data_IF_726243463162
#
_entry.id   IF_726243463162
#
_cell.length_a   1.000
_cell.length_b   1.000
_cell.length_c   1.000
_cell.angle_alpha   90.00
_cell.angle_beta   90.00
_cell.angle_gamma   90.00
#
_symmetry.space_group_name_H-M   'P 1'
#
loop_
_entity.id
_entity.type
_entity.pdbx_description
1 polymer ?
#
# COMPACT_ATOMS: atom_id res chain seq x y z
N UNK A 1 -13.20 22.64 -20.31
CA UNK A 1 -12.45 23.85 -19.38
C UNK A 1 -11.46 23.77 -18.55
N UNK A 2 -10.04 23.41 -19.13
CA UNK A 2 -9.21 24.11 -18.11
C UNK A 2 -9.25 24.98 -16.99
N UNK A 3 -9.73 24.67 -15.67
CA UNK A 3 -9.70 26.17 -15.00
C UNK A 3 -7.99 26.34 -14.49
N UNK A 4 -7.92 27.72 -14.71
CA UNK A 4 -6.02 28.31 -14.22
C UNK A 4 -6.07 28.62 -12.89
N UNK A 5 -5.17 27.99 -12.61
CA UNK A 5 -5.06 28.50 -11.24
C UNK A 5 -3.72 28.73 -10.68
N UNK A 6 -3.78 29.98 -9.87
CA UNK A 6 -2.80 31.01 -9.54
C UNK A 6 -2.07 31.10 -8.21
N UNK A 7 -0.82 30.45 -8.06
CA UNK A 7 -0.32 30.42 -6.81
C UNK A 7 -0.08 31.84 -5.99
N UNK A 8 -0.74 32.97 -6.75
CA UNK A 8 -0.27 34.17 -6.27
C UNK A 8 -1.82 34.93 -5.48
N UNK A 9 -2.72 33.87 -5.99
CA UNK A 9 -4.28 34.30 -5.37
C UNK A 9 -4.15 33.58 -4.13
N UNK A 10 -3.23 32.78 -3.92
CA UNK A 10 -3.16 31.89 -2.38
C UNK A 10 -2.41 32.73 -1.33
N UNK A 11 -3.19 32.90 -0.38
CA UNK A 11 -2.38 33.23 1.38
C UNK A 11 -1.79 32.36 1.90
N UNK A 12 -2.21 31.43 1.82
CA UNK A 12 -1.70 29.91 2.37
C UNK A 12 -1.72 28.70 1.16
N UNK A 13 -0.64 28.30 1.33
CA UNK A 13 0.02 26.99 0.92
C UNK A 13 -0.23 25.70 1.61
N UNK A 14 -0.97 24.48 1.99
CA UNK A 14 -1.20 23.99 2.80
C UNK A 14 -0.01 22.38 1.90
N UNK A 15 0.79 21.73 3.23
CA UNK A 15 1.55 20.88 2.43
C UNK A 15 0.96 19.54 3.52
N UNK A 16 1.10 18.12 2.92
CA UNK A 16 1.06 16.98 3.24
C UNK A 16 2.50 16.86 3.65
N UNK A 17 2.60 16.35 4.85
CA UNK A 17 3.70 15.76 5.43
C UNK A 17 4.74 14.59 4.85
N UNK A 18 3.58 13.79 4.67
CA UNK A 18 4.27 12.31 4.32
C UNK A 18 4.53 11.87 3.03
N UNK A 19 5.61 11.83 2.42
CA UNK A 19 5.48 11.41 0.73
C UNK A 19 5.77 12.54 0.16
N UNK A 20 5.30 13.97 0.93
CA UNK A 20 5.20 15.39 0.52
C UNK A 20 6.77 15.57 0.84
N UNK A 21 6.67 16.28 1.84
CA UNK A 21 7.75 16.98 2.93
C UNK A 21 8.55 16.04 3.00
N UNK A 22 8.18 15.14 3.96
CA UNK A 22 8.96 13.82 4.53
C UNK A 22 9.02 12.85 3.26
N UNK A 23 10.39 12.71 2.83
CA UNK A 23 10.26 11.83 1.69
C UNK A 23 11.31 10.60 2.19
N UNK A 24 10.88 9.02 2.04
CA UNK A 24 10.97 7.94 2.46
C UNK A 24 11.85 6.78 0.98
N UNK A 25 12.48 6.51 1.66
CA UNK A 25 12.98 5.29 0.85
C UNK A 25 12.39 4.36 0.61
N UNK A 26 11.65 4.11 -0.78
CA UNK A 26 10.81 3.20 -0.88
C UNK A 26 10.78 1.88 -0.51
N UNK A 27 11.78 1.31 -1.13
CA UNK A 27 11.95 -0.42 -0.68
C UNK A 27 12.46 -0.25 0.97
N UNK A 28 12.98 0.47 1.83
CA UNK A 28 13.20 0.37 3.28
C UNK A 28 11.93 0.70 3.54
N UNK A 29 11.54 1.38 3.77
CA UNK A 29 9.58 1.91 4.15
C UNK A 29 8.48 0.48 3.49
N UNK A 30 8.57 -0.15 2.75
CA UNK A 30 8.07 -1.16 2.11
C UNK A 30 8.05 -1.93 2.39
N UNK A 31 9.17 -2.41 3.01
CA UNK A 31 9.97 -3.61 3.45
C UNK A 31 9.30 -3.46 5.02
N UNK A 32 9.36 -3.03 5.69
CA UNK A 32 8.74 -2.10 7.09
C UNK A 32 7.58 -2.77 7.29
N UNK A 33 6.86 -1.79 6.15
CA UNK A 33 5.12 -2.14 6.39
C UNK A 33 5.15 -3.46 6.32
N UNK A 34 5.73 -3.97 5.10
CA UNK A 34 5.53 -5.89 4.52
C UNK A 34 5.62 -6.62 6.06
N UNK A 35 6.95 -6.48 6.80
CA UNK A 35 7.51 -7.21 7.91
C UNK A 35 6.19 -6.77 9.05
N UNK A 36 5.78 -6.07 9.68
CA UNK A 36 4.83 -5.29 10.40
C UNK A 36 3.54 -6.15 9.95
N UNK A 37 3.08 -6.08 8.72
CA UNK A 37 1.61 -6.52 8.76
C UNK A 37 1.82 -8.23 8.36
N UNK A 38 3.30 -8.78 7.83
CA UNK A 38 3.17 -10.41 8.07
C UNK A 38 3.53 -10.72 9.35
N UNK A 39 4.15 -9.74 10.24
CA UNK A 39 3.97 -10.31 12.02
C UNK A 39 2.95 -10.51 12.32
N UNK A 40 1.75 -9.32 11.96
CA UNK A 40 0.55 -9.35 12.78
C UNK A 40 -0.35 -10.94 12.26
N UNK A 41 -0.20 -10.83 11.23
CA UNK A 41 -1.14 -11.79 10.16
C UNK A 41 -0.35 -13.43 10.75
N UNK A 42 0.92 -13.23 11.01
CA UNK A 42 1.63 -15.16 11.59
C UNK A 42 0.85 -14.98 13.24
N UNK A 43 1.38 -13.80 13.99
CA UNK A 43 1.27 -14.04 15.17
C UNK A 43 -0.19 -14.03 15.87
N UNK A 44 -1.23 -12.93 15.42
CA UNK A 44 -2.00 -12.69 16.22
C UNK A 44 -3.72 -13.16 14.86
N UNK A 45 -3.15 -13.97 13.74
CA UNK A 45 -4.33 -14.55 13.12
C UNK A 45 -4.18 -15.68 12.93
N UNK A 46 -2.49 -16.49 13.05
CA UNK A 46 -2.23 -17.55 12.76
C UNK A 46 -1.62 -18.11 11.14
N UNK A 47 -1.79 -17.22 10.63
CA UNK A 47 -0.81 -17.49 9.11
C UNK A 47 -0.16 -18.20 8.67
N UNK A 48 0.64 -18.86 8.08
CA UNK A 48 2.05 -19.22 7.83
C UNK A 48 2.74 -18.65 7.90
N UNK A 49 4.30 -19.00 8.78
CA UNK A 49 5.21 -18.81 8.82
C UNK A 49 5.94 -18.18 7.45
N UNK A 50 6.08 -18.42 6.35
CA UNK A 50 6.28 -18.26 5.40
C UNK A 50 6.32 -16.80 4.75
N UNK A 51 5.07 -16.42 5.73
CA UNK A 51 4.79 -14.79 5.02
C UNK A 51 5.89 -14.06 5.49
N UNK A 52 6.17 -14.25 6.73
CA UNK A 52 7.62 -13.56 7.31
C UNK A 52 9.31 -13.46 6.67
N UNK A 53 8.78 -14.69 5.26
CA UNK A 53 10.14 -14.46 4.58
C UNK A 53 10.28 -14.01 3.27
N UNK A 54 10.47 -12.27 3.34
CA UNK A 54 10.41 -12.25 1.72
C UNK A 54 11.39 -12.36 1.23
N UNK A 55 11.56 -12.75 -0.18
CA UNK A 55 12.08 -12.58 -1.05
C UNK A 55 12.81 -10.99 -1.44
N UNK A 56 13.91 -10.49 -2.30
CA UNK A 56 14.30 -9.56 -2.40
C UNK A 56 13.56 -8.90 -3.46
N UNK A 57 13.23 -9.78 -4.94
CA UNK A 57 12.60 -9.00 -5.91
C UNK A 57 11.37 -9.03 -5.77
N UNK A 58 10.72 -9.06 -4.54
CA UNK A 58 9.18 -9.70 -4.47
C UNK A 58 8.20 -7.85 -4.65
N UNK A 59 9.25 -7.50 -3.92
CA UNK A 59 8.76 -5.85 -3.56
C UNK A 59 8.27 -4.84 -5.37
N UNK A 60 8.71 -5.59 -6.24
CA UNK A 60 8.39 -5.06 -7.51
C UNK A 60 6.77 -4.94 -7.75
N UNK A 61 6.41 -6.69 -7.22
CA UNK A 61 4.79 -6.86 -7.80
C UNK A 61 4.01 -5.15 -7.36
N UNK A 62 4.49 -4.64 -6.33
CA UNK A 62 3.64 -3.60 -5.26
C UNK A 62 4.15 -2.38 -6.67
N UNK A 63 2.54 -1.99 -7.20
CA UNK A 63 2.92 -0.82 -7.84
C UNK A 63 1.33 0.45 -7.19
N UNK A 64 1.57 0.82 -7.42
CA UNK A 64 0.24 2.46 -7.00
C UNK A 64 -0.71 2.40 -8.22
N UNK A 65 -2.10 2.14 -7.69
CA UNK A 65 -3.48 1.90 -8.45
C UNK A 65 -3.51 0.41 -8.78
N UNK A 66 -3.14 -0.23 -8.11
CA UNK A 66 -3.34 -1.76 -8.29
C UNK A 66 -4.60 -2.30 -7.48
N UNK A 67 -5.50 -2.57 -8.19
CA UNK A 67 -6.99 -3.23 -7.76
C UNK A 67 -6.94 -4.57 -6.96
N UNK A 68 -6.91 -4.64 -5.56
CA UNK A 68 -7.48 -6.11 -5.48
C UNK A 68 -8.56 -6.79 -5.52
N UNK A 69 -8.91 -7.73 -6.57
CA UNK A 69 -10.70 -8.49 -6.59
C UNK A 69 -10.16 -9.57 -5.49
N UNK A 70 -10.62 -9.33 -4.37
CA UNK A 70 -10.97 -10.14 -3.09
C UNK A 70 -11.50 -11.23 -3.39
N UNK A 71 -13.10 -11.13 -3.74
CA UNK A 71 -14.05 -12.07 -3.90
C UNK A 71 -12.79 -13.37 -5.11
N UNK A 72 -12.48 -12.96 -6.17
CA UNK A 72 -11.41 -13.81 -7.26
C UNK A 72 -9.80 -14.25 -6.33
N UNK A 73 -9.61 -13.68 -5.88
CA UNK A 73 -7.78 -13.85 -5.40
C UNK A 73 -7.43 -12.65 -6.89
N UNK A 74 -7.51 -12.02 -7.61
CA UNK A 74 -7.45 -11.40 -8.19
C UNK A 74 -6.42 -10.18 -7.79
N UNK A 75 -5.49 -9.64 -9.16
CA UNK A 75 -4.87 -8.25 -8.88
C UNK A 75 -5.21 -7.35 -10.61
N UNK A 76 -5.04 -6.55 -10.12
CA UNK A 76 -5.32 -6.10 -11.29
C UNK A 76 -5.08 -4.67 -11.31
N UNK A 77 -4.12 -4.33 -13.30
CA UNK A 77 -4.09 -2.92 -13.30
C UNK A 77 -4.74 -2.40 -14.21
N UNK A 78 -5.69 -1.39 -14.03
CA UNK A 78 -6.56 -0.70 -14.64
C UNK A 78 -6.11 0.39 -15.81
N UNK A 79 -6.77 0.86 -16.79
CA UNK A 79 -6.74 1.77 -17.54
C UNK A 79 -7.58 2.79 -17.33
N UNK A 80 -7.37 4.64 -18.02
CA UNK A 80 -8.41 5.37 -17.60
C UNK A 80 -9.77 4.80 -17.76
N UNK A 81 -10.06 4.14 -18.34
CA UNK A 81 -11.43 3.87 -18.95
C UNK A 81 -12.23 2.09 -18.07
N UNK A 82 -11.22 1.75 -17.47
CA UNK A 82 -11.53 0.49 -16.48
C UNK A 82 -10.75 -0.72 -17.50
N UNK A 83 -10.54 -0.81 -18.43
CA UNK A 83 -9.84 -1.78 -18.60
C UNK A 83 -8.85 -2.22 -18.37
N UNK A 84 -8.73 -4.07 -18.54
CA UNK A 84 -8.06 -4.61 -17.54
C UNK A 84 -6.73 -4.53 -18.38
N UNK A 85 -5.86 -3.82 -18.24
CA UNK A 85 -4.41 -3.99 -18.66
C UNK A 85 -3.37 -5.42 -18.02
N UNK A 86 -3.28 -5.25 -16.92
CA UNK A 86 -2.67 -6.90 -16.34
C UNK A 86 -2.84 -7.41 -15.61
N UNK A 87 -3.15 -8.64 -14.93
CA UNK A 87 -3.73 -9.10 -13.98
C UNK A 87 -3.03 -10.33 -13.87
N UNK A 88 -3.00 -10.47 -11.98
CA UNK A 88 -2.25 -11.73 -11.40
C UNK A 88 -3.28 -12.56 -10.78
N UNK A 89 -3.66 -13.80 -10.08
CA UNK A 89 -4.26 -14.46 -9.44
C UNK A 89 -3.15 -14.91 -8.03
N UNK A 90 -3.38 -14.18 -7.27
CA UNK A 90 -2.15 -14.54 -5.87
C UNK A 90 -0.80 -13.80 -6.74
N UNK A 91 0.07 -13.94 -6.14
CA UNK A 91 1.67 -13.62 -7.23
C UNK A 91 1.86 -14.49 -8.84
N UNK A 92 0.83 -15.00 -9.13
CA UNK A 92 0.84 -15.70 -10.56
C UNK A 92 0.43 -14.68 -11.53
N UNK A 93 1.18 -13.98 -12.36
CA UNK A 93 0.96 -13.42 -13.63
C UNK A 93 -0.06 -14.44 -14.52
N UNK A 94 -1.11 -13.27 -15.01
CA UNK A 94 -1.79 -13.98 -16.39
C UNK A 94 -0.93 -13.77 -17.57
N UNK A 95 -1.57 -14.46 -18.55
CA UNK A 95 -1.07 -14.19 -19.40
C UNK A 95 -2.38 -13.24 -20.11
N UNK A 96 -1.89 -12.13 -21.52
CA UNK A 96 -2.95 -11.84 -22.40
C UNK A 96 -4.18 -12.60 -22.69
N UNK A 97 -4.05 -13.79 -23.43
CA UNK A 97 -5.16 -14.64 -24.06
C UNK A 97 -6.01 -15.18 -22.09
N UNK A 98 -5.19 -15.52 -21.17
CA UNK A 98 -6.17 -15.35 -19.94
C UNK A 98 -7.32 -14.08 -19.62
N UNK A 99 -6.67 -13.10 -19.84
CA UNK A 99 -6.93 -11.77 -19.28
C UNK A 99 -8.07 -11.60 -20.28
N UNK A 100 -8.01 -11.70 -21.41
CA UNK A 100 -9.07 -11.64 -22.43
C UNK A 100 -10.57 -12.22 -22.38
N UNK A 101 -9.66 -13.81 -21.85
CA UNK A 101 -10.95 -14.98 -21.75
C UNK A 101 -12.07 -14.32 -20.43
N UNK A 102 -11.27 -13.78 -19.13
CA UNK A 102 -11.44 -13.48 -17.62
C UNK A 102 -12.56 -12.46 -18.46
N UNK A 103 -11.87 -11.11 -18.20
CA UNK A 103 -11.91 -9.65 -18.44
C UNK A 103 -12.73 -9.28 -19.95
N UNK A 104 -12.53 -9.65 -20.92
CA UNK A 104 -12.73 -9.35 -22.56
C UNK A 104 -11.99 -8.01 -22.40
N UNK A 105 -12.59 -7.26 -23.31
CA UNK A 105 -11.52 -5.83 -24.01
C UNK A 105 -12.76 -4.89 -23.78
N UNK A 106 -13.37 -4.43 -22.25
CA UNK A 106 -14.57 -3.80 -21.94
C UNK A 106 -13.97 -3.48 -20.81
N UNK A 107 -14.29 -2.34 -20.07
CA UNK A 107 -14.46 -2.04 -19.01
C UNK A 107 -14.95 -3.02 -18.13
N UNK A 108 -13.81 -3.29 -16.90
CA UNK A 108 -14.00 -4.00 -15.63
C UNK A 108 -15.23 -3.71 -14.98
N UNK A 109 -16.33 -4.82 -14.84
CA UNK A 109 -17.81 -4.85 -14.11
C UNK A 109 -17.63 -3.94 -13.08
N UNK A 110 -16.83 -3.63 -11.99
CA UNK A 110 -16.66 -3.02 -10.80
C UNK A 110 -16.17 -2.01 -10.48
N UNK A 111 -15.39 -1.33 -12.09
CA UNK A 111 -14.36 0.09 -12.01
C UNK A 111 -15.07 1.25 -11.27
N UNK A 112 -16.36 0.84 -11.64
CA UNK A 112 -16.74 2.33 -10.70
C UNK A 112 -17.37 2.46 -8.86
N UNK A 113 -16.94 1.18 -8.62
CA UNK A 113 -17.09 0.54 -7.61
C UNK A 113 -15.82 0.55 -6.21
N UNK A 114 -14.91 0.82 -6.92
CA UNK A 114 -13.59 0.50 -6.52
C UNK A 114 -13.00 1.96 -5.50
N UNK A 115 -12.65 1.68 -4.24
CA UNK A 115 -11.88 2.44 -3.47
C UNK A 115 -11.16 2.37 -2.47
N UNK A 116 -10.09 3.34 -2.82
CA UNK A 116 -9.19 2.80 -1.34
C UNK A 116 -9.25 3.13 -0.05
N UNK A 117 -10.80 3.43 0.26
CA UNK A 117 -11.17 3.41 1.53
C UNK A 117 -11.42 2.20 2.23
N UNK A 118 -10.35 1.84 3.36
CA UNK A 118 -10.18 0.58 4.11
C UNK A 118 -11.76 0.22 5.04
N UNK A 119 -12.55 -1.03 4.30
CA UNK A 119 -13.25 -1.22 5.35
C UNK A 119 -13.42 -3.04 5.56
N UNK A 120 -13.88 -3.45 6.42
CA UNK A 120 -14.09 -4.70 7.08
C UNK A 120 -14.70 -5.72 5.75
N UNK A 121 -16.15 -5.12 5.01
CA UNK A 121 -16.53 -6.10 3.99
C UNK A 121 -16.72 -5.17 2.45
N UNK A 122 -15.44 -4.60 2.70
CA UNK A 122 -14.84 -4.17 0.97
C UNK A 122 -14.59 -5.76 0.29
N UNK A 123 -15.13 -5.16 -1.33
CA UNK A 123 -14.99 -6.59 -2.53
C UNK A 123 -13.60 -6.13 -3.09
N UNK A 124 -13.29 -5.23 -2.90
CA UNK A 124 -12.09 -4.69 -4.13
C UNK A 124 -11.76 -3.83 -3.46
N UNK A 125 -10.30 -3.66 -3.14
CA UNK A 125 -9.47 -2.35 -2.30
C UNK A 125 -8.78 -2.07 -3.61
N UNK A 126 -7.89 -0.47 -3.57
CA UNK A 126 -7.40 0.33 -4.32
C UNK A 126 -5.95 0.62 -3.53
N UNK A 127 -5.02 -0.14 -3.97
CA UNK A 127 -3.52 0.41 -3.24
C UNK A 127 -3.08 1.97 -4.00
N UNK A 128 -3.74 3.14 -3.33
CA UNK A 128 -3.21 3.90 -4.31
C UNK A 128 -2.30 5.44 -3.06
N UNK A 129 -1.92 4.76 -2.37
CA UNK A 129 -0.73 5.30 -1.35
C UNK A 129 0.45 4.23 -1.09
N UNK A 130 1.39 4.45 -0.21
CA UNK A 130 2.24 3.50 -0.10
C UNK A 130 2.50 2.93 1.08
N UNK A 131 1.44 3.80 2.07
CA UNK A 131 1.04 2.96 3.36
C UNK A 131 0.84 1.68 3.45
N UNK A 132 0.08 1.45 3.03
CA UNK A 132 -0.57 0.05 2.83
C UNK A 132 -0.09 -0.59 1.79
N UNK A 133 0.59 -0.28 0.32
CA UNK A 133 0.71 -0.62 -0.74
C UNK A 133 1.85 -2.21 -0.51
N UNK A 134 2.78 -2.48 0.34
CA UNK A 134 3.18 -3.80 0.90
C UNK A 134 2.16 -4.82 1.07
N UNK A 135 1.07 -4.75 1.86
CA UNK A 135 0.08 -5.28 1.84
C UNK A 135 -0.50 -6.16 0.69
N UNK A 136 -0.35 -5.24 -0.82
CA UNK A 136 -0.76 -5.73 -1.97
C UNK A 136 -0.24 -7.27 -1.80
N UNK A 137 1.65 -7.68 -2.07
CA UNK A 137 2.09 -8.63 -2.06
C UNK A 137 1.75 -9.79 -0.95
N UNK A 138 1.59 -8.85 0.28
CA UNK A 138 1.21 -9.83 1.40
C UNK A 138 -0.31 -10.57 1.03
N UNK A 139 -1.02 -9.97 0.70
CA UNK A 139 -2.23 -10.52 0.16
C UNK A 139 -2.35 -11.51 -0.87
N UNK A 140 -1.38 -11.56 -2.04
CA UNK A 140 -1.51 -12.07 -3.14
C UNK A 140 -0.69 -13.49 -2.41
N UNK A 141 0.64 -13.31 -1.81
CA UNK A 141 0.91 -14.77 -1.14
C UNK A 141 0.10 -15.18 -0.04
N UNK A 142 -1.27 -14.48 0.17
CA UNK A 142 -1.81 -15.31 1.19
C UNK A 142 -3.38 -16.29 0.19
N UNK A 143 -3.67 -15.14 -0.84
CA UNK A 143 -3.88 -16.39 -1.81
C UNK A 143 -3.29 -17.19 -2.47
N UNK A 144 -2.15 -17.01 -2.75
CA UNK A 144 -1.31 -18.59 -3.13
C UNK A 144 -1.31 -19.53 -2.48
N UNK A 145 -1.45 -19.08 -0.85
CA UNK A 145 -1.06 -20.29 -0.24
C UNK A 145 -2.21 -20.88 0.08
N UNK A 146 -3.25 -20.06 0.37
CA UNK A 146 -5.04 -20.75 0.34
C UNK A 146 -5.21 -21.50 -0.65
N UNK A 147 -4.81 -21.19 -2.06
CA UNK A 147 -5.03 -21.84 -3.05
C UNK A 147 -4.25 -23.64 -3.19
N UNK A 148 -3.23 -23.51 -2.52
CA UNK A 148 -2.57 -24.48 -2.37
C UNK A 148 -2.91 -25.41 -1.25
N UNK A 149 -4.32 -25.21 -0.69
CA UNK A 149 -4.78 -25.86 1.06
C UNK A 149 -5.81 -26.13 0.71
N UNK A 150 -6.67 -24.77 0.28
CA UNK A 150 -8.48 -25.13 0.46
C UNK A 150 -8.81 -25.27 -1.71
N UNK A 151 -9.68 -26.50 -1.57
CA UNK A 151 -10.81 -26.87 -2.46
C UNK A 151 -11.87 -25.48 -2.48
N UNK A 152 -12.18 -24.82 -1.65
CA UNK A 152 -13.07 -23.48 -1.99
C UNK A 152 -12.55 -22.30 -2.43
N UNK A 153 -12.90 -21.84 -3.52
CA UNK A 153 -12.78 -20.41 -3.81
C UNK A 153 -13.13 -18.93 -2.85
N UNK A 154 -13.29 -19.63 -1.42
CA UNK A 154 -13.75 -18.30 -1.07
C UNK A 154 -12.80 -17.46 0.29
N UNK A 155 -11.97 -16.65 -0.33
CA UNK A 155 -11.66 -15.76 0.42
C UNK A 155 -11.96 -15.07 1.24
N UNK A 156 -11.69 -14.89 2.91
CA UNK A 156 -12.03 -14.34 4.27
C UNK A 156 -10.68 -13.67 4.73
N UNK A 157 -9.87 -13.33 3.97
CA UNK A 157 -8.42 -12.87 4.71
C UNK A 157 -8.64 -11.53 5.00
N UNK A 158 -9.44 -10.77 4.49
CA UNK A 158 -9.23 -9.29 4.10
C UNK A 158 -9.46 -8.51 5.39
N UNK A 159 -10.77 -8.96 6.31
CA UNK A 159 -10.97 -8.35 7.29
C UNK A 159 -9.41 -8.90 8.52
N UNK A 160 -8.87 -9.71 8.01
CA UNK A 160 -7.67 -9.58 8.68
C UNK A 160 -6.48 -8.84 8.81
N UNK A 161 -6.01 -8.68 7.04
CA UNK A 161 -5.16 -7.15 6.82
C UNK A 161 -5.88 -5.85 7.34
N UNK A 162 -7.17 -6.09 7.06
CA UNK A 162 -7.87 -4.28 7.75
C UNK A 162 -6.89 -4.38 8.95
N UNK A 163 -7.50 -5.60 10.19
CA UNK A 163 -7.17 -5.27 11.23
C UNK A 163 -5.58 -5.25 11.40
N UNK A 164 -4.74 -5.62 11.02
CA UNK A 164 -3.08 -5.47 9.84
C UNK A 164 -2.88 -4.22 10.17
N UNK A 165 -3.62 -3.90 9.41
CA UNK A 165 -3.08 -2.18 8.84
C UNK A 165 -4.02 -1.22 9.78
N UNK A 166 -4.62 -1.19 10.70
CA UNK A 166 -5.39 -0.88 11.88
C UNK A 166 -4.51 -0.62 12.72
N UNK A 167 -3.80 -2.16 13.06
CA UNK A 167 -3.01 -2.43 14.39
C UNK A 167 -1.77 -1.47 13.98
N UNK A 168 -1.32 -1.44 12.41
CA UNK A 168 -0.03 -0.69 12.36
C UNK A 168 -0.15 1.04 12.53
N UNK A 169 -1.45 1.45 12.54
CA UNK A 169 -1.01 2.56 12.50
C UNK A 169 -1.81 3.33 13.72
N UNK A 170 -1.66 2.26 15.42
CA UNK A 170 -1.65 2.70 16.21
C UNK A 170 -0.15 2.98 16.95
N UNK A 171 0.26 3.86 17.48
CA UNK A 171 1.47 4.51 18.25
C UNK A 171 2.08 3.25 19.14
N UNK A 172 1.29 2.71 20.44
CA UNK A 172 1.12 1.13 20.80
C UNK A 172 1.60 -0.10 20.25
N UNK A 173 1.23 -0.48 18.66
CA UNK A 173 1.86 -1.14 17.99
C UNK A 173 3.44 -1.27 17.56
N UNK A 174 3.90 -0.36 18.00
CA UNK A 174 4.94 -0.42 17.86
C UNK A 174 5.94 -0.66 18.86
N UNK A 175 6.26 -1.80 19.22
CA UNK A 175 7.21 -1.68 20.64
C UNK A 175 8.63 -1.29 20.55
N UNK A 176 9.13 -1.32 21.42
CA UNK A 176 10.39 -0.77 21.50
C UNK A 176 11.50 -1.09 20.21
N UNK A 177 11.39 -2.62 20.19
CA UNK A 177 12.13 -3.20 19.36
C UNK A 177 11.99 -2.51 17.95
N UNK A 178 10.77 -2.11 17.59
CA UNK A 178 10.23 -1.88 16.00
C UNK A 178 10.90 -0.44 16.14
N UNK A 179 10.55 0.40 17.34
CA UNK A 179 11.62 1.75 17.79
C UNK A 179 13.21 1.69 17.20
N UNK A 180 13.60 0.61 17.71
CA UNK A 180 14.98 0.65 17.62
C UNK A 180 15.36 0.58 16.11
N UNK A 181 14.53 -0.94 15.10
CA UNK A 181 14.28 -1.24 13.69
C UNK A 181 14.77 -0.05 13.28
N UNK A 182 13.85 0.99 13.80
CA UNK A 182 13.68 2.50 13.51
C UNK A 182 14.83 3.24 12.95
N UNK A 183 15.62 3.83 14.19
CA UNK A 183 16.48 4.40 15.03
C UNK A 183 17.95 3.61 14.24
N UNK A 184 17.91 2.74 14.16
CA UNK A 184 19.01 1.98 12.86
C UNK A 184 18.61 2.23 11.42
N UNK A 185 17.60 2.27 11.35
CA UNK A 185 17.62 2.84 9.90
C UNK A 185 17.56 4.17 9.52
N UNK A 186 17.52 5.03 10.37
CA UNK A 186 17.05 6.41 10.33
C UNK A 186 17.67 7.50 9.32
N UNK A 187 18.72 7.07 8.71
CA UNK A 187 19.68 7.74 7.80
C UNK A 187 19.49 7.34 6.40
N UNK A 188 18.76 5.67 6.25
CA UNK A 188 18.58 5.32 5.45
C UNK A 188 17.08 5.13 4.66
N UNK A 189 16.06 5.82 6.20
CA UNK A 189 14.64 5.21 5.72
C UNK A 189 14.22 6.48 4.94
N UNK A 190 15.07 7.75 5.39
CA UNK A 190 14.43 9.36 5.10
C UNK A 190 15.08 9.27 3.62
N UNK A 191 14.61 9.98 2.70
CA UNK A 191 15.58 10.55 1.85
C UNK A 191 16.16 11.95 2.46
N UNK A 192 17.68 12.59 2.12
CA UNK A 192 17.56 13.81 2.70
C UNK A 192 17.33 14.60 2.09
N UNK A 193 16.95 15.92 2.61
CA UNK A 193 16.17 17.50 2.17
C UNK A 193 17.24 17.65 1.45
N UNK A 194 16.72 18.22 0.13
CA UNK A 194 17.48 18.99 -1.02
C UNK A 194 17.90 20.38 -0.30
N UNK A 195 19.07 21.04 -0.73
CA UNK A 195 19.75 22.34 -0.42
C UNK A 195 18.63 23.09 -0.18
N UNK A 196 17.72 23.13 -1.60
CA UNK A 196 16.62 23.83 -1.99
C UNK A 196 15.68 24.67 -0.84
N UNK A 197 15.36 23.73 0.23
CA UNK A 197 14.13 22.94 1.35
C UNK A 197 15.15 24.08 2.71
N UNK A 198 16.71 23.87 3.01
CA UNK A 198 17.44 24.18 4.26
C UNK A 198 17.85 25.62 4.08
N UNK A 199 17.00 26.34 3.47
CA UNK A 199 17.43 27.92 3.55
C UNK A 199 16.97 28.22 4.67
N UNK A 200 17.31 28.10 5.63
CA UNK A 200 17.27 28.86 7.00
C UNK A 200 15.74 29.00 7.53
N UNK A 201 15.26 28.44 8.73
CA UNK A 201 13.93 29.01 9.28
C UNK A 201 13.97 29.79 10.68
N UNK A 202 15.17 31.44 10.38
CA UNK A 202 15.44 32.01 11.16
C UNK A 202 14.55 33.03 11.72
N UNK A 203 13.08 33.25 10.74
CA UNK A 203 12.38 34.38 10.89
C UNK A 203 11.27 34.28 10.93
N UNK A 204 10.42 32.81 11.43
CA UNK A 204 9.38 33.24 11.95
C UNK A 204 9.56 31.83 13.33
N UNK A 205 8.58 32.60 14.07
CA UNK A 205 8.62 32.05 15.76
C UNK A 205 9.57 32.19 16.12
N UNK A 206 9.75 33.13 16.66
CA UNK A 206 9.75 33.95 18.53
C UNK A 206 8.19 33.46 19.15
N UNK A 207 8.65 32.44 20.41
CA UNK A 207 7.65 32.49 20.96
C UNK A 207 7.37 33.54 22.28
N UNK A 208 6.19 34.04 21.61
CA UNK A 208 5.65 35.08 22.88
C UNK A 208 4.92 34.39 23.74
N UNK A 209 6.18 34.20 25.11
CA UNK A 209 5.05 33.67 26.44
C UNK A 209 3.89 34.75 26.42
N UNK A 210 2.91 34.07 27.02
CA UNK A 210 2.04 34.45 27.98
C UNK A 210 1.58 32.68 28.53
#
# INVERSE_FOLDING_TARGET
MQQHFSLAECDVVGFDLDHTLCRYHLPQSARLIYDSFAQYLVTEKGYDKDLLTLPPDNLDFCCKGLVLDIEEGNFLKLAEDGTVLRASHGTKSMTFEEILEIYGRKEWKHFNTVSGMVSRTAKYYLYDNYFDLPGALLCARVVDSLDQHDGQKKYDFWKDMVAAIQHNYKISAFKVDFLRKLSNLGPHLYIPGSPIVSHSPESVLKPTAF
#
